data_IF_884608541863
#
_entry.id   IF_884608541863
#
_cell.length_a   1.000
_cell.length_b   1.000
_cell.length_c   1.000
_cell.angle_alpha   90.00
_cell.angle_beta   90.00
_cell.angle_gamma   90.00
#
_symmetry.space_group_name_H-M   'P 1'
#
loop_
_entity.id
_entity.type
_entity.pdbx_description
1 polymer ?
#
# COMPACT_ATOMS: atom_id res chain seq x y z
N UNK A 1 -13.78 1.00 4.78
CA UNK A 1 -13.20 0.24 3.13
C UNK A 1 -13.80 -0.84 3.33
N UNK A 2 -13.61 -1.52 1.92
CA UNK A 2 -14.70 -2.70 2.12
C UNK A 2 -12.67 -3.88 1.80
N UNK A 3 -12.79 -4.68 2.71
CA UNK A 3 -12.08 -6.25 2.66
C UNK A 3 -12.07 -7.01 1.50
N UNK A 4 -13.59 -6.87 1.29
CA UNK A 4 -14.31 -7.58 0.27
C UNK A 4 -15.05 -7.32 -1.16
N UNK A 5 -14.67 -7.38 -2.16
CA UNK A 5 -14.90 -7.33 -3.34
C UNK A 5 -15.39 -8.44 -4.49
N UNK A 6 -16.56 -7.76 -4.70
CA UNK A 6 -17.68 -8.91 -5.68
C UNK A 6 -17.20 -8.18 -6.78
N UNK A 7 -16.63 -8.93 -8.29
CA UNK A 7 -16.59 -8.85 -9.37
C UNK A 7 -17.34 -9.43 -10.16
N UNK A 8 -18.06 -8.87 -11.17
CA UNK A 8 -19.02 -9.55 -11.90
C UNK A 8 -18.95 -8.92 -13.67
N UNK A 9 -18.19 -10.37 -14.36
CA UNK A 9 -17.62 -10.14 -16.14
C UNK A 9 -19.17 -10.08 -16.59
N UNK A 10 -19.54 -9.19 -17.37
CA UNK A 10 -20.35 -8.30 -18.55
C UNK A 10 -19.69 -9.43 -19.77
N UNK A 11 -18.51 -9.28 -19.93
CA UNK A 11 -17.80 -9.31 -20.97
C UNK A 11 -15.89 -10.34 -20.15
N UNK A 12 -15.53 -10.99 -21.14
CA UNK A 12 -14.41 -11.21 -20.56
C UNK A 12 -13.39 -10.37 -20.80
N UNK A 13 -12.53 -10.39 -19.56
CA UNK A 13 -11.46 -9.97 -18.77
C UNK A 13 -10.99 -9.67 -17.98
N UNK A 14 -9.94 -9.00 -17.57
CA UNK A 14 -8.83 -9.15 -16.32
C UNK A 14 -9.13 -8.30 -15.10
N UNK A 15 -9.20 -9.14 -14.27
CA UNK A 15 -9.43 -8.08 -12.69
C UNK A 15 -7.89 -8.01 -12.26
N UNK A 16 -6.93 -7.11 -11.88
CA UNK A 16 -5.34 -6.63 -11.66
C UNK A 16 -5.56 -6.05 -9.94
N UNK A 17 -4.83 -6.80 -8.78
CA UNK A 17 -4.60 -6.43 -7.81
C UNK A 17 -3.41 -5.92 -7.45
N UNK A 18 -2.95 -4.68 -7.41
CA UNK A 18 -1.52 -4.33 -7.23
C UNK A 18 -2.09 -3.55 -5.65
N UNK A 19 -0.57 -3.83 -5.13
CA UNK A 19 -0.10 -3.43 -3.69
C UNK A 19 -0.14 -1.77 -3.83
N UNK A 20 -0.47 -1.01 -2.66
CA UNK A 20 -0.25 0.80 -2.72
C UNK A 20 1.46 0.59 -2.32
N UNK A 21 1.70 1.52 -3.31
CA UNK A 21 3.45 1.74 -3.66
C UNK A 21 3.70 3.06 -3.18
N UNK A 22 4.33 4.52 -2.51
CA UNK A 22 5.17 5.57 -2.52
C UNK A 22 6.33 5.61 -2.98
N UNK A 23 6.76 6.07 -3.63
CA UNK A 23 7.94 6.79 -3.31
C UNK A 23 8.58 8.17 -3.21
N UNK A 24 9.75 8.46 -2.71
CA UNK A 24 9.71 9.84 -2.00
C UNK A 24 11.34 9.74 -2.27
N UNK A 25 11.90 11.36 -2.25
CA UNK A 25 13.36 11.44 -1.79
C UNK A 25 13.66 11.28 -0.34
N UNK A 26 14.57 10.36 -0.52
CA UNK A 26 15.07 10.70 1.42
C UNK A 26 15.49 11.54 1.84
N UNK A 27 16.11 12.92 0.78
CA UNK A 27 16.68 14.27 1.28
C UNK A 27 15.72 14.90 1.89
N UNK A 28 14.16 15.21 0.77
CA UNK A 28 13.62 16.34 0.62
C UNK A 28 12.60 15.95 1.71
N UNK A 29 11.78 14.38 1.54
CA UNK A 29 10.60 14.03 2.11
C UNK A 29 10.66 13.51 3.41
N UNK A 30 11.36 13.30 4.17
CA UNK A 30 11.64 13.08 4.89
C UNK A 30 12.02 14.17 6.11
N UNK A 31 10.98 14.29 7.38
CA UNK A 31 11.17 15.24 8.65
C UNK A 31 10.82 14.86 9.94
N UNK A 32 12.20 14.40 10.55
CA UNK A 32 11.51 13.81 11.53
C UNK A 32 11.22 11.82 11.20
N UNK A 33 9.48 12.39 11.80
CA UNK A 33 9.03 11.10 11.82
C UNK A 33 8.15 10.79 10.22
N UNK A 34 7.90 11.84 9.92
CA UNK A 34 7.09 11.90 8.79
C UNK A 34 7.63 11.73 7.66
N UNK A 35 7.27 11.15 6.54
CA UNK A 35 7.48 10.97 5.24
C UNK A 35 6.71 11.85 3.77
N UNK A 36 7.14 12.44 3.42
CA UNK A 36 5.94 13.03 2.61
C UNK A 36 5.86 11.99 1.15
N UNK A 37 4.47 11.63 0.94
CA UNK A 37 4.42 10.59 -0.38
C UNK A 37 3.04 10.96 -0.92
N UNK A 38 2.95 12.10 -1.59
CA UNK A 38 1.52 12.49 -2.50
C UNK A 38 0.60 11.19 -2.58
N UNK A 39 -0.73 11.63 -2.09
CA UNK A 39 -2.18 10.40 -2.19
C UNK A 39 -1.26 8.77 -2.24
N UNK A 40 -0.69 8.97 -0.97
CA UNK A 40 -0.25 7.46 -1.13
C UNK A 40 -1.37 6.15 -0.79
N UNK A 41 -2.33 6.21 -0.44
CA UNK A 41 -3.45 5.33 -0.41
C UNK A 41 -3.32 4.16 0.54
N UNK A 42 -2.28 4.33 1.49
CA UNK A 42 -1.83 3.70 2.86
C UNK A 42 -2.77 3.53 3.54
N UNK A 43 -3.11 2.53 4.42
CA UNK A 43 -3.43 2.46 5.85
C UNK A 43 -2.89 2.30 7.07
N UNK A 44 -3.04 3.18 7.85
CA UNK A 44 -2.37 2.79 9.51
C UNK A 44 -2.76 0.98 9.87
N UNK A 45 -1.36 -0.02 10.03
CA UNK A 45 -1.20 -0.84 9.79
C UNK A 45 -0.91 -1.57 8.80
N UNK A 46 -1.00 -1.05 7.84
CA UNK A 46 -0.18 -1.13 6.43
C UNK A 46 1.13 -1.98 7.01
N UNK A 47 1.26 -3.36 6.42
CA UNK A 47 2.90 -3.50 6.25
C UNK A 47 3.82 -3.19 4.93
N UNK A 48 4.45 -2.51 5.58
CA UNK A 48 5.04 -2.60 4.11
C UNK A 48 6.56 -2.54 4.01
N UNK A 49 7.36 -3.10 2.70
CA UNK A 49 8.72 -3.27 2.59
C UNK A 49 8.97 -2.14 1.65
N UNK A 50 10.76 -1.70 2.92
CA UNK A 50 11.26 -0.38 2.25
C UNK A 50 12.25 -0.82 1.67
N UNK A 51 12.64 0.18 0.84
CA UNK A 51 13.75 -0.13 -0.39
C UNK A 51 13.63 1.17 -0.87
N UNK A 52 15.46 1.09 -0.51
CA UNK A 52 16.48 2.43 -0.78
C UNK A 52 16.48 2.72 -2.77
N UNK A 53 16.46 1.31 -3.13
CA UNK A 53 16.68 1.53 -4.64
C UNK A 53 17.56 1.18 -5.15
N UNK A 54 18.86 0.22 -4.26
CA UNK A 54 19.92 0.46 -4.86
C UNK A 54 21.09 1.34 -4.43
N UNK A 55 20.65 2.08 -3.47
CA UNK A 55 21.36 3.31 -3.33
C UNK A 55 21.53 3.14 -1.70
N UNK A 56 22.00 4.45 -0.80
CA UNK A 56 22.21 5.03 0.28
C UNK A 56 20.72 4.54 1.24
N UNK A 57 20.41 3.22 2.12
CA UNK A 57 19.57 3.77 2.59
C UNK A 57 19.68 4.79 3.84
N UNK A 58 18.69 5.22 4.55
CA UNK A 58 17.93 5.76 5.63
C UNK A 58 18.59 5.34 7.06
N UNK A 59 19.19 5.94 7.52
CA UNK A 59 20.07 5.46 8.85
C UNK A 59 19.42 4.50 9.28
N UNK A 60 17.76 4.64 10.18
CA UNK A 60 17.54 4.01 10.96
C UNK A 60 16.24 2.64 10.19
N UNK A 61 16.60 2.84 9.12
CA UNK A 61 15.68 1.61 8.07
C UNK A 61 16.30 0.63 7.83
N UNK A 62 15.78 -0.72 7.74
CA UNK A 62 17.19 -1.70 6.62
C UNK A 62 16.31 -1.64 5.21
N UNK A 63 17.41 -1.80 4.18
CA UNK A 63 16.58 -2.22 3.20
C UNK A 63 16.32 -3.75 2.58
N UNK A 64 14.79 -3.68 2.33
CA UNK A 64 14.11 -4.90 2.09
C UNK A 64 13.32 -4.89 3.46
N UNK A 65 13.45 -4.33 4.48
CA UNK A 65 13.29 -4.04 5.98
C UNK A 65 11.84 -3.95 6.09
N UNK A 66 11.05 -5.22 6.82
CA UNK A 66 9.42 -4.88 7.11
C UNK A 66 9.28 -3.86 7.82
N UNK A 67 8.36 -3.01 7.65
CA UNK A 67 7.62 -1.39 8.41
C UNK A 67 6.31 -1.24 8.40
N UNK A 68 5.46 -0.77 9.79
CA UNK A 68 3.75 -0.42 9.43
C UNK A 68 3.99 0.90 9.07
N UNK A 69 2.76 1.06 8.72
CA UNK A 69 2.79 2.28 8.07
C UNK A 69 1.53 3.00 9.82
N UNK A 70 1.88 4.32 9.88
CA UNK A 70 1.11 5.39 10.42
C UNK A 70 0.52 6.63 9.19
N UNK A 71 -0.47 6.28 9.17
CA UNK A 71 -1.15 7.64 8.57
C UNK A 71 -1.28 8.47 9.56
N UNK A 72 -0.61 9.57 8.56
CA UNK A 72 -0.79 11.15 9.45
C UNK A 72 -2.01 12.04 8.63
N UNK A 73 -1.83 11.86 7.15
CA UNK A 73 -3.02 12.36 6.23
C UNK A 73 -2.84 11.95 4.92
N UNK A 74 -3.50 12.27 3.89
CA UNK A 74 -3.64 11.89 2.33
C UNK A 74 -2.13 11.65 2.01
N UNK A 75 -1.24 12.45 2.84
CA UNK A 75 0.05 12.85 2.01
C UNK A 75 1.35 12.40 2.84
N UNK A 76 0.77 12.05 3.72
CA UNK A 76 2.05 12.21 5.16
C UNK A 76 1.97 11.01 5.89
N UNK A 77 2.69 9.98 5.81
CA UNK A 77 2.99 9.12 6.50
C UNK A 77 4.42 8.94 7.30
N UNK A 78 4.26 8.13 8.75
CA UNK A 78 5.00 7.90 9.56
C UNK A 78 5.39 6.11 9.56
N UNK A 79 6.38 5.80 9.84
CA UNK A 79 6.43 4.54 9.90
C UNK A 79 7.02 3.68 11.42
N UNK A 80 6.67 2.31 11.96
CA UNK A 80 6.69 1.84 13.02
C UNK A 80 7.30 0.45 12.61
N UNK A 81 7.77 -0.08 13.68
CA UNK A 81 8.47 -1.52 13.62
C UNK A 81 7.62 -2.40 13.85
N UNK A 82 6.16 -2.53 14.43
CA UNK A 82 5.13 -3.07 14.70
C UNK A 82 3.73 -2.53 14.82
N UNK A 83 2.78 -3.97 14.09
CA UNK A 83 1.34 -2.85 13.50
C UNK A 83 0.80 -2.28 14.72
N UNK A 84 1.32 -2.86 16.36
CA UNK A 84 0.78 -2.09 17.53
C UNK A 84 1.27 -0.95 17.70
N UNK A 85 2.51 -0.48 17.48
CA UNK A 85 3.33 1.05 17.53
C UNK A 85 2.55 1.51 16.38
N UNK A 86 2.40 1.24 15.20
CA UNK A 86 1.81 2.13 14.26
C UNK A 86 0.32 2.29 14.74
N UNK A 87 -0.69 1.56 15.38
CA UNK A 87 -1.59 2.42 16.76
C UNK A 87 -1.94 3.21 17.14
N UNK A 88 -0.86 2.26 18.04
CA UNK A 88 -0.69 3.66 19.05
C UNK A 88 0.33 4.88 18.83
N UNK A 89 0.65 5.28 17.71
CA UNK A 89 1.10 5.97 17.23
C UNK A 89 2.79 6.25 17.78
N UNK A 90 3.43 4.81 18.06
CA UNK A 90 4.92 4.53 18.28
C UNK A 90 5.46 4.87 16.90
N UNK A 91 6.35 5.91 16.51
CA UNK A 91 6.46 5.70 15.99
C UNK A 91 8.70 6.04 15.44
N UNK A 92 9.01 5.70 14.57
CA UNK A 92 10.11 5.73 13.72
C UNK A 92 10.41 7.70 13.97
N UNK A 93 11.73 8.16 14.29
CA UNK A 93 12.45 9.00 14.04
C UNK A 93 13.55 8.94 13.25
N UNK A 94 13.10 9.47 12.04
CA UNK A 94 14.14 9.19 11.04
C UNK A 94 15.24 10.31 10.63
N UNK A 95 16.43 10.25 10.62
CA UNK A 95 17.34 11.33 9.93
C UNK A 95 16.58 11.35 8.56
N UNK A 96 17.24 12.77 7.39
CA UNK A 96 17.01 12.99 5.95
C UNK A 96 18.11 12.13 5.56
N UNK A 97 17.82 11.08 4.37
CA UNK A 97 18.31 10.21 3.49
C UNK A 97 19.52 10.98 2.71
N UNK A 98 19.96 10.29 1.66
CA UNK A 98 20.70 11.02 0.50
C UNK A 98 19.54 11.15 -0.09
N UNK A 99 19.84 12.42 -1.87
CA UNK A 99 19.11 12.64 -2.62
C UNK A 99 18.52 11.65 -3.36
N UNK A 100 18.46 10.74 -3.11
CA UNK A 100 17.81 9.87 -4.27
C UNK A 100 16.04 9.23 -3.35
N UNK A 101 15.69 8.61 -4.88
CA UNK A 101 14.42 7.90 -4.48
C UNK A 101 14.24 6.52 -3.49
N UNK A 102 13.68 6.63 -2.80
CA UNK A 102 12.99 5.19 -1.89
C UNK A 102 12.16 4.83 -2.14
N UNK A 103 11.29 4.03 -2.05
CA UNK A 103 9.99 3.25 -1.85
C UNK A 103 9.88 2.50 -0.37
N UNK A 104 8.57 2.73 -0.55
CA UNK A 104 7.61 1.67 0.62
C UNK A 104 6.54 1.06 0.28
N UNK A 105 6.73 -0.37 -0.45
CA UNK A 105 5.50 -0.92 -0.83
C UNK A 105 4.24 -2.08 -0.05
N UNK A 106 3.44 -1.93 0.22
CA UNK A 106 2.29 -2.58 0.77
C UNK A 106 2.66 -4.41 0.39
N UNK A 107 2.64 -5.02 2.01
CA UNK A 107 2.81 -6.62 1.16
C UNK A 107 1.50 -6.82 1.44
N UNK A 108 0.87 -7.28 0.18
CA UNK A 108 0.00 -7.63 -0.50
C UNK A 108 -0.33 -9.53 0.05
N UNK A 109 -1.56 -9.66 0.47
CA UNK A 109 -1.75 -11.36 0.41
C UNK A 109 -2.71 -11.92 -1.08
N UNK A 110 -2.78 -11.24 -1.67
CA UNK A 110 -3.59 -11.53 -3.19
C UNK A 110 -2.84 -10.40 -4.56
N UNK A 111 -1.53 -10.42 -4.68
CA UNK A 111 -1.01 -9.84 -5.54
C UNK A 111 -1.32 -10.88 -6.90
N UNK A 112 -2.12 -10.43 -8.02
CA UNK A 112 -2.10 -11.04 -9.17
C UNK A 112 -3.32 -10.47 -10.15
N UNK A 113 -3.22 -11.19 -11.60
CA UNK A 113 -4.47 -10.81 -12.11
C UNK A 113 -5.00 -12.02 -12.40
N UNK A 114 -6.49 -12.15 -12.42
CA UNK A 114 -7.21 -12.94 -12.83
C UNK A 114 -8.43 -12.92 -14.02
N UNK A 115 -7.91 -13.95 -15.21
CA UNK A 115 -8.87 -13.83 -16.06
C UNK A 115 -10.26 -14.35 -15.58
N UNK A 116 -11.46 -13.69 -15.92
CA UNK A 116 -12.81 -13.79 -16.00
C UNK A 116 -13.78 -13.68 -17.49
N UNK A 117 -14.35 -15.31 -17.64
CA UNK A 117 -15.32 -14.69 -18.43
C UNK A 117 -16.31 -14.54 -18.50
N UNK A 118 -17.13 -14.19 -19.70
CA UNK A 118 -18.36 -13.58 -19.58
C UNK A 118 -19.50 -14.27 -18.19
N UNK A 119 -20.07 -13.54 -17.64
CA UNK A 119 -20.89 -13.87 -16.97
C UNK A 119 -20.26 -15.09 -15.56
N UNK A 120 -18.81 -14.55 -15.64
CA UNK A 120 -18.23 -15.09 -14.01
C UNK A 120 -18.47 -14.17 -13.08
N UNK A 121 -18.71 -14.50 -12.12
CA UNK A 121 -18.48 -13.64 -10.63
C UNK A 121 -17.54 -14.62 -10.05
N UNK A 122 -16.62 -13.17 -9.03
CA UNK A 122 -15.67 -13.75 -7.97
C UNK A 122 -15.63 -13.01 -6.83
N UNK A 123 -15.11 -13.16 -5.95
CA UNK A 123 -14.84 -12.49 -4.22
C UNK A 123 -13.05 -12.65 -4.16
N UNK A 124 -13.04 -11.31 -4.19
CA UNK A 124 -12.05 -11.04 -4.34
C UNK A 124 -11.51 -10.40 -2.45
N UNK A 125 -10.98 -11.26 -1.78
CA UNK A 125 -10.72 -10.56 -0.64
C UNK A 125 -9.02 -9.65 -1.03
N UNK A 126 -8.94 -8.45 -0.06
CA UNK A 126 -7.94 -7.19 -0.51
C UNK A 126 -7.85 -6.46 1.17
N UNK A 127 -6.31 -5.73 1.18
CA UNK A 127 -6.49 -5.32 1.99
C UNK A 127 -7.15 -3.64 1.51
N UNK A 128 -7.19 -2.97 2.22
CA UNK A 128 -7.88 -1.71 2.28
C UNK A 128 -7.06 -0.84 1.40
N UNK A 129 -5.71 -0.99 1.55
CA UNK A 129 -4.93 -0.03 0.48
C UNK A 129 -4.73 -1.06 -1.23
N UNK A 130 -5.13 -1.64 -0.98
CA UNK A 130 -4.65 -2.55 -2.47
C UNK A 130 -5.74 -1.93 -3.64
N UNK A 131 -4.99 -1.46 -4.78
CA UNK A 131 -5.86 -0.97 -5.55
C UNK A 131 -6.82 -2.24 -6.49
N UNK A 132 -8.18 -2.24 -7.35
CA UNK A 132 -8.24 -2.90 -8.18
C UNK A 132 -8.88 -2.93 -9.29
N UNK A 133 -7.97 -3.07 -10.11
CA UNK A 133 -8.31 -2.40 -12.07
C UNK A 133 -8.80 -3.25 -12.66
N UNK A 134 -10.33 -3.12 -13.26
CA UNK A 134 -10.88 -4.14 -14.47
C UNK A 134 -10.52 -3.60 -15.43
N UNK A 135 -10.00 -4.21 -16.46
CA UNK A 135 -10.79 -4.06 -17.89
C UNK A 135 -11.72 -3.65 -18.28
N UNK A 136 -12.17 -2.94 -19.27
CA UNK A 136 -13.39 -2.21 -19.82
C UNK A 136 -14.34 -3.73 -19.78
N UNK A 137 -15.82 -3.23 -19.44
CA UNK A 137 -16.91 -3.59 -19.23
C UNK A 137 -16.97 -5.33 -18.22
N UNK A 138 -16.29 -4.70 -17.15
CA UNK A 138 -16.48 -5.49 -15.90
C UNK A 138 -17.07 -4.89 -14.75
N UNK A 139 -17.90 -5.44 -13.83
CA UNK A 139 -18.60 -4.49 -13.11
C UNK A 139 -18.10 -4.77 -11.55
N UNK A 140 -17.42 -4.00 -11.11
CA UNK A 140 -16.36 -4.00 -9.68
C UNK A 140 -17.79 -3.25 -8.65
N UNK A 141 -18.43 -4.58 -7.71
CA UNK A 141 -18.70 -3.42 -6.55
C UNK A 141 -18.18 -4.31 -5.15
N UNK A 142 -18.06 -2.78 -4.74
CA UNK A 142 -17.74 -3.32 -3.05
C UNK A 142 -18.90 -4.10 -2.40
N UNK A 143 -18.31 -5.27 -1.54
CA UNK A 143 -19.14 -5.69 -0.63
C UNK A 143 -18.92 -5.27 0.89
N UNK A 144 -19.87 -4.87 0.94
CA UNK A 144 -19.64 -4.18 2.37
C UNK A 144 -19.40 -5.30 3.55
N UNK A 145 -18.29 -5.31 4.14
CA UNK A 145 -17.97 -5.88 5.25
C UNK A 145 -19.24 -5.70 6.46
N UNK A 146 -19.79 -6.67 6.80
CA UNK A 146 -21.50 -6.87 7.39
C UNK A 146 -20.38 -6.69 9.09
N UNK A 147 -21.30 -5.83 9.96
CA UNK A 147 -20.64 -5.70 11.39
C UNK A 147 -20.82 -6.60 11.60
#
# INVERSE_FOLDING_TARGET
RATRIRVGATNAGTVTIAAATGTFNAASAVDGAAITISSHGFTTGDEVIYSDGGGTKIAELTDDGLFFVKVVDANTVNLATTFTNAQNNVVLTLTDGPSENHTITATKTYAGSVVLTAGSVILIDKRPSDTITCSAAMSCTAVGSQP
#
